data_IF_016653544042
#
_entry.id   IF_016653544042
#
_cell.length_a   1.000
_cell.length_b   1.000
_cell.length_c   1.000
_cell.angle_alpha   90.00
_cell.angle_beta   90.00
_cell.angle_gamma   90.00
#
_symmetry.space_group_name_H-M   'P 1'
#
loop_
_entity.id
_entity.type
_entity.pdbx_description
1 polymer ?
#
# COMPACT_ATOMS: atom_id res chain seq x y z
N UNK A 1 23.59 2.49 45.23
CA UNK A 1 21.95 3.64 45.73
C UNK A 1 23.45 4.86 45.10
N UNK A 2 23.07 5.39 43.91
CA UNK A 2 23.31 6.37 43.60
C UNK A 2 22.45 7.56 43.06
N UNK A 3 22.48 8.12 43.53
CA UNK A 3 21.64 9.81 43.78
C UNK A 3 22.28 10.57 42.53
N UNK A 4 21.35 10.50 41.13
CA UNK A 4 21.02 11.57 40.86
C UNK A 4 20.69 12.74 40.54
N UNK A 5 21.19 13.47 41.77
CA UNK A 5 21.07 14.72 41.74
C UNK A 5 21.48 15.87 41.94
N UNK A 6 22.44 15.68 40.78
CA UNK A 6 23.17 17.63 39.98
C UNK A 6 23.47 17.06 38.72
N UNK A 7 21.97 16.90 37.85
CA UNK A 7 21.84 17.02 36.21
C UNK A 7 21.38 18.17 35.76
N UNK A 8 20.57 18.61 36.82
CA UNK A 8 19.38 19.74 36.53
C UNK A 8 19.54 21.30 36.71
N UNK A 9 21.51 21.81 37.09
CA UNK A 9 21.79 23.00 37.05
C UNK A 9 22.51 23.41 35.90
N UNK A 10 23.03 22.73 35.14
CA UNK A 10 23.36 22.84 33.91
C UNK A 10 22.73 23.31 32.81
N UNK A 11 21.49 23.26 32.71
CA UNK A 11 20.65 23.67 31.55
C UNK A 11 19.90 25.18 32.00
N UNK A 12 20.38 26.01 31.53
CA UNK A 12 19.96 27.70 31.73
C UNK A 12 18.04 27.31 31.73
N UNK A 13 17.49 28.44 32.63
CA UNK A 13 16.46 28.60 32.38
C UNK A 13 16.28 29.17 31.32
N UNK A 14 15.81 29.20 30.31
CA UNK A 14 15.21 29.91 29.21
C UNK A 14 15.23 28.87 28.34
N UNK A 15 14.52 27.64 28.49
CA UNK A 15 13.90 26.37 27.59
C UNK A 15 12.51 26.08 27.66
N UNK A 16 11.81 27.49 28.86
CA UNK A 16 10.68 26.88 28.68
C UNK A 16 9.35 28.26 27.71
N UNK A 17 9.95 28.40 26.73
CA UNK A 17 9.19 29.11 25.68
C UNK A 17 9.36 28.37 24.12
N UNK A 18 9.07 27.01 24.20
CA UNK A 18 8.77 26.55 22.92
C UNK A 18 7.24 26.24 23.01
N UNK A 19 6.41 27.48 22.40
CA UNK A 19 4.92 26.78 22.12
C UNK A 19 4.78 25.51 22.23
N UNK A 20 4.10 24.31 22.90
CA UNK A 20 4.21 23.09 22.33
C UNK A 20 3.34 23.03 21.42
N UNK A 21 3.20 22.23 20.30
CA UNK A 21 3.00 22.48 19.28
C UNK A 21 1.27 21.70 19.58
N UNK A 22 0.27 22.53 18.65
CA UNK A 22 -1.40 22.37 19.27
C UNK A 22 -1.30 20.39 19.01
N UNK A 23 -1.95 19.88 19.90
CA UNK A 23 -2.55 18.31 19.82
C UNK A 23 -3.06 18.33 21.00
N UNK A 24 -4.45 17.54 20.28
CA UNK A 24 -5.44 17.81 20.81
C UNK A 24 -6.63 16.14 19.85
N UNK A 25 -7.50 15.73 21.31
CA UNK A 25 -7.95 14.38 20.99
C UNK A 25 -9.39 14.53 20.09
N UNK A 26 -9.95 13.73 18.81
CA UNK A 26 -11.24 14.16 18.37
C UNK A 26 -11.36 12.77 17.92
N UNK A 27 -12.97 12.25 18.23
CA UNK A 27 -14.03 11.28 18.11
C UNK A 27 -13.84 11.42 16.23
N UNK A 28 -13.33 10.44 15.58
CA UNK A 28 -13.24 10.81 14.20
C UNK A 28 -14.87 10.05 13.47
N UNK A 29 -15.52 10.94 12.39
CA UNK A 29 -16.40 9.78 11.79
C UNK A 29 -16.30 10.55 10.18
N UNK A 30 -17.31 10.03 9.63
CA UNK A 30 -16.95 9.90 8.14
C UNK A 30 -17.40 10.65 7.42
N UNK A 31 -16.89 11.78 6.56
CA UNK A 31 -18.00 12.81 6.28
C UNK A 31 -19.08 12.34 5.36
N UNK A 32 -19.41 11.58 4.99
CA UNK A 32 -20.50 10.81 4.75
C UNK A 32 -21.57 11.76 6.06
N UNK A 33 -21.35 11.78 7.04
CA UNK A 33 -22.81 12.02 8.25
C UNK A 33 -22.77 13.68 8.09
N UNK A 34 -22.00 14.55 7.33
CA UNK A 34 -22.18 15.62 6.73
C UNK A 34 -22.65 15.83 5.45
N UNK A 35 -22.61 14.96 4.32
CA UNK A 35 -23.66 14.95 3.53
C UNK A 35 -21.87 15.66 2.31
N UNK A 36 -20.85 15.87 2.58
CA UNK A 36 -20.11 16.59 1.76
C UNK A 36 -19.15 15.14 1.02
N UNK A 37 -19.82 14.39 0.22
CA UNK A 37 -19.21 13.47 -0.18
C UNK A 37 -18.30 14.11 -1.49
N UNK A 38 -18.01 15.17 -2.20
CA UNK A 38 -17.03 15.98 -2.63
C UNK A 38 -15.67 15.89 -1.64
N UNK A 39 -15.82 15.46 -0.41
CA UNK A 39 -14.68 15.78 0.32
C UNK A 39 -13.61 14.48 -0.17
N UNK A 40 -14.57 13.00 -0.21
CA UNK A 40 -13.49 11.86 -0.04
C UNK A 40 -12.45 11.85 -1.59
N UNK A 41 -12.41 12.75 -2.49
CA UNK A 41 -10.98 13.22 -3.19
C UNK A 41 -10.16 13.43 -2.66
N UNK A 42 -10.27 14.16 -1.76
CA UNK A 42 -8.53 15.00 -0.95
C UNK A 42 -8.56 14.52 0.36
N UNK A 43 -7.30 14.76 1.03
CA UNK A 43 -6.80 14.31 2.47
C UNK A 43 -7.35 16.01 3.15
N UNK A 44 -7.70 16.73 3.00
CA UNK A 44 -8.43 17.27 3.98
C UNK A 44 -9.62 16.84 5.00
N UNK A 45 -9.14 17.41 6.53
CA UNK A 45 -10.02 17.21 7.18
C UNK A 45 -11.42 18.14 7.83
N UNK A 46 -11.99 18.41 8.44
CA UNK A 46 -13.18 19.17 8.73
C UNK A 46 -12.67 19.15 10.78
N UNK A 47 -12.53 20.35 11.41
CA UNK A 47 -11.93 20.16 12.58
C UNK A 47 -13.20 21.15 13.43
N UNK A 48 -13.59 21.06 15.25
CA UNK A 48 -13.97 21.57 15.65
C UNK A 48 -13.79 23.71 15.49
N UNK A 49 -14.20 24.56 15.57
CA UNK A 49 -14.32 26.09 15.76
C UNK A 49 -13.21 26.15 17.02
N UNK A 50 -13.55 25.67 17.59
CA UNK A 50 -12.63 25.38 18.97
C UNK A 50 -11.03 24.78 18.95
N UNK A 51 -10.77 24.17 18.06
CA UNK A 51 -9.33 23.76 17.39
C UNK A 51 -9.02 25.27 16.78
N UNK A 52 -9.93 25.98 15.82
CA UNK A 52 -8.91 27.44 15.37
C UNK A 52 -8.65 28.50 16.64
N UNK A 53 -9.78 28.39 17.14
CA UNK A 53 -9.32 29.63 18.34
C UNK A 53 -7.97 29.19 19.48
N UNK A 54 -7.84 27.87 19.57
CA UNK A 54 -6.39 27.03 19.78
C UNK A 54 -5.42 27.56 19.18
N UNK A 55 -5.56 27.11 17.49
CA UNK A 55 -4.54 27.60 16.25
C UNK A 55 -4.26 29.11 16.54
N UNK A 56 -5.11 30.08 16.30
CA UNK A 56 -5.31 31.20 15.85
C UNK A 56 -4.52 32.24 17.22
N UNK A 57 -4.36 31.53 18.58
CA UNK A 57 -3.71 32.17 19.57
C UNK A 57 -2.14 31.53 19.76
N UNK A 58 -1.77 30.65 18.74
CA UNK A 58 -0.53 30.07 18.87
C UNK A 58 0.12 30.99 17.62
N UNK A 59 -0.64 31.81 16.68
CA UNK A 59 0.13 32.60 15.63
C UNK A 59 0.17 31.67 14.36
N UNK A 60 -0.57 30.57 14.31
CA UNK A 60 -0.09 29.43 13.25
C UNK A 60 -0.78 30.21 11.95
N UNK A 61 0.27 30.38 10.65
CA UNK A 61 -0.24 30.88 9.99
C UNK A 61 -0.75 29.81 9.07
N UNK A 62 -1.34 30.11 7.76
CA UNK A 62 -1.72 29.59 6.25
C UNK A 62 -0.75 29.07 5.67
N UNK A 63 0.02 27.69 5.23
CA UNK A 63 -1.34 26.33 5.13
C UNK A 63 -0.96 26.02 6.55
N UNK A 64 -2.34 25.88 7.17
CA UNK A 64 -2.65 24.85 8.48
C UNK A 64 -2.54 23.01 7.76
N UNK A 65 -1.35 22.48 8.47
CA UNK A 65 -1.37 20.98 8.13
C UNK A 65 -1.26 20.38 9.83
N UNK A 66 -1.74 19.41 9.83
CA UNK A 66 -1.63 18.45 10.52
C UNK A 66 -1.07 16.98 10.35
N UNK A 67 -0.79 16.65 11.58
CA UNK A 67 -0.40 15.26 11.68
C UNK A 67 -1.31 14.53 12.34
N UNK A 68 -2.14 13.22 11.76
CA UNK A 68 -3.67 12.40 12.09
C UNK A 68 -3.25 11.06 12.67
N UNK A 69 -2.75 10.98 13.83
CA UNK A 69 -2.26 9.55 14.39
C UNK A 69 -3.21 8.97 15.02
N UNK A 70 -3.39 7.86 14.59
CA UNK A 70 -3.84 6.34 15.55
C UNK A 70 -3.29 6.77 16.97
N UNK A 71 -3.42 6.48 18.44
CA UNK A 71 -3.23 6.32 19.10
C UNK A 71 -2.58 5.04 19.73
N UNK A 72 -4.01 4.01 19.12
CA UNK A 72 -3.71 2.74 19.81
C UNK A 72 -3.21 1.54 18.82
N UNK A 73 -2.94 1.91 17.13
CA UNK A 73 -2.03 1.59 16.60
C UNK A 73 -1.04 1.77 15.90
N UNK A 74 -0.42 3.60 16.38
CA UNK A 74 1.15 4.02 16.08
C UNK A 74 0.94 4.46 14.37
N UNK A 75 0.01 4.11 13.62
CA UNK A 75 -0.51 4.60 12.45
C UNK A 75 -0.37 5.96 12.53
N UNK A 76 0.87 7.03 11.06
CA UNK A 76 0.15 8.10 11.10
C UNK A 76 -0.14 8.97 9.79
N UNK A 77 -0.81 9.51 9.40
CA UNK A 77 -1.06 10.20 8.37
C UNK A 77 -0.49 12.04 8.39
N UNK A 78 -0.83 12.51 7.35
CA UNK A 78 -0.89 14.18 7.12
C UNK A 78 -1.79 14.53 6.47
N UNK A 79 -2.42 15.24 6.95
CA UNK A 79 -3.54 15.95 6.27
C UNK A 79 -3.86 17.68 6.22
N UNK A 80 -4.86 18.35 5.08
CA UNK A 80 -4.86 19.55 5.65
C UNK A 80 -5.84 19.72 6.01
N UNK A 81 -6.46 20.90 7.25
CA UNK A 81 -7.80 21.24 7.25
C UNK A 81 -8.68 21.58 6.20
N UNK A 82 -9.41 21.47 5.72
CA UNK A 82 -10.14 22.73 4.88
C UNK A 82 -10.89 23.04 5.63
N UNK A 83 -11.77 23.24 6.63
CA UNK A 83 -12.80 24.19 7.43
C UNK A 83 -13.56 23.80 8.70
N UNK A 84 -13.69 24.62 9.48
CA UNK A 84 -13.69 24.58 10.82
C UNK A 84 -15.34 24.98 11.46
N UNK A 85 -15.57 23.44 10.68
CA UNK A 85 -17.53 23.61 10.84
C UNK A 85 -18.54 22.21 11.90
N UNK A 86 -17.28 21.08 12.16
CA UNK A 86 -17.38 20.23 13.27
C UNK A 86 -17.93 20.42 14.38
N UNK A 87 -19.25 19.59 15.25
CA UNK A 87 -19.24 19.28 16.54
C UNK A 87 -17.89 19.41 17.45
N UNK A 88 -18.11 20.31 18.74
CA UNK A 88 -16.96 20.23 19.45
C UNK A 88 -16.67 18.78 19.80
N UNK A 89 -15.62 18.86 19.55
CA UNK A 89 -14.81 17.43 20.21
C UNK A 89 -14.97 15.86 19.23
N UNK A 90 -15.30 16.46 18.28
CA UNK A 90 -15.71 15.75 17.02
C UNK A 90 -14.60 16.09 15.38
N UNK A 91 -13.87 15.14 14.87
CA UNK A 91 -13.52 15.65 13.39
C UNK A 91 -13.82 15.02 12.12
N UNK A 92 -14.35 15.37 11.31
CA UNK A 92 -14.71 14.21 10.14
C UNK A 92 -13.22 14.55 9.24
N UNK A 93 -13.32 12.84 8.53
CA UNK A 93 -12.30 13.03 7.42
C UNK A 93 -12.84 11.89 6.54
N UNK A 94 -11.93 11.92 5.28
CA UNK A 94 -12.64 10.67 4.22
C UNK A 94 -12.70 8.96 4.69
N UNK A 95 -13.08 8.65 4.49
CA UNK A 95 -13.51 7.16 4.93
C UNK A 95 -12.26 6.53 4.71
N UNK A 96 -11.49 6.54 3.30
CA UNK A 96 -10.48 6.14 2.54
C UNK A 96 -9.26 6.29 3.94
N UNK A 97 -9.25 7.45 4.72
CA UNK A 97 -8.10 7.95 5.51
C UNK A 97 -8.75 7.46 6.71
N UNK A 98 -9.43 7.16 7.29
CA UNK A 98 -10.25 6.28 7.94
C UNK A 98 -9.45 4.54 8.29
N UNK A 99 -10.03 4.23 6.77
CA UNK A 99 -8.72 3.07 6.77
C UNK A 99 -7.74 2.47 6.64
N UNK A 100 -6.86 4.09 6.24
CA UNK A 100 -5.47 3.99 5.51
C UNK A 100 -5.25 3.90 7.46
N UNK A 101 -5.44 4.57 8.52
CA UNK A 101 -5.24 4.94 10.16
C UNK A 101 -5.92 3.59 10.79
N UNK A 102 -6.96 2.86 10.07
CA UNK A 102 -7.55 1.51 10.69
C UNK A 102 -8.29 1.66 12.55
N UNK A 103 -9.10 2.93 11.80
CA UNK A 103 -10.17 3.78 12.60
C UNK A 103 -11.85 3.47 12.34
N UNK A 104 -12.32 2.87 13.40
CA UNK A 104 -13.68 2.81 13.02
C UNK A 104 -14.22 4.40 13.51
N UNK A 105 -15.42 4.18 13.01
CA UNK A 105 -16.40 5.48 13.57
C UNK A 105 -17.01 5.08 14.84
N UNK A 106 -16.43 6.86 15.40
CA UNK A 106 -16.41 7.28 16.50
C UNK A 106 -14.80 6.75 17.46
N UNK A 107 -13.99 6.50 17.08
CA UNK A 107 -12.66 6.06 17.46
C UNK A 107 -11.78 7.42 18.14
N UNK A 108 -10.79 7.39 18.78
CA UNK A 108 -10.28 8.60 19.07
C UNK A 108 -9.44 8.82 18.22
N UNK A 109 -8.58 9.71 17.49
CA UNK A 109 -7.70 10.00 16.94
C UNK A 109 -7.07 11.76 17.49
N UNK A 110 -6.08 11.19 17.30
CA UNK A 110 -5.26 12.45 17.80
C UNK A 110 -4.20 13.14 16.38
N UNK A 111 -5.06 14.48 17.22
CA UNK A 111 -4.57 15.73 15.68
C UNK A 111 -3.37 16.51 16.15
N UNK A 112 -2.32 16.86 15.41
CA UNK A 112 -0.87 17.60 16.15
C UNK A 112 -0.71 18.76 14.94
N UNK A 113 -0.37 19.40 14.94
CA UNK A 113 -0.14 20.76 14.12
C UNK A 113 1.19 20.75 13.79
N UNK A 114 1.89 20.50 12.57
CA UNK A 114 3.10 20.16 11.92
C UNK A 114 3.45 21.35 11.16
N UNK A 115 4.45 21.65 10.81
CA UNK A 115 4.74 22.75 9.48
C UNK A 115 5.69 21.75 8.65
N UNK A 116 5.25 21.17 7.54
CA UNK A 116 6.06 20.60 6.51
C UNK A 116 6.47 21.20 5.35
N UNK A 117 7.80 20.51 5.08
CA UNK A 117 8.22 21.19 3.78
C UNK A 117 7.66 20.75 2.51
N UNK A 118 7.84 22.04 1.30
CA UNK A 118 7.32 21.64 0.04
C UNK A 118 7.85 20.35 -0.41
N UNK A 119 7.37 19.67 -1.19
CA UNK A 119 7.65 18.73 -1.81
C UNK A 119 8.50 18.90 -3.19
N UNK A 120 9.60 18.31 -3.69
CA UNK A 120 10.44 18.87 -4.80
C UNK A 120 9.89 17.37 -5.87
N UNK A 121 9.65 16.49 -4.94
CA UNK A 121 9.98 14.67 -5.82
C UNK A 121 8.62 13.98 -5.11
N UNK A 122 7.95 13.08 -6.00
CA UNK A 122 7.39 12.11 -5.20
C UNK A 122 7.72 10.82 -6.11
N UNK A 123 7.76 9.98 -5.54
CA UNK A 123 7.86 8.09 -6.02
C UNK A 123 6.21 7.87 -5.85
N UNK A 124 5.65 7.72 -6.45
CA UNK A 124 4.30 6.52 -7.03
C UNK A 124 4.45 5.70 -6.99
N UNK A 125 3.33 4.95 -6.71
CA UNK A 125 3.45 2.68 -7.13
C UNK A 125 2.11 2.99 -7.16
N UNK A 126 1.31 2.61 -8.44
CA UNK A 126 -0.11 2.33 -8.72
C UNK A 126 -0.32 0.63 -7.78
N UNK A 127 -1.39 0.62 -7.42
CA UNK A 127 -1.49 -0.76 -6.69
C UNK A 127 -2.34 -1.58 -8.23
N UNK A 128 -2.80 -0.89 -8.99
CA UNK A 128 -3.50 -1.63 -10.11
C UNK A 128 -3.04 -1.33 -11.83
N UNK A 129 -2.63 -2.13 -12.34
CA UNK A 129 -2.71 -1.87 -14.00
C UNK A 129 -3.44 -0.95 -14.60
N UNK A 130 -4.57 -1.16 -14.20
CA UNK A 130 -5.55 -0.09 -14.86
C UNK A 130 -5.43 1.40 -14.82
N UNK A 131 -4.88 2.11 -13.57
CA UNK A 131 -4.76 3.25 -13.76
C UNK A 131 -3.53 3.54 -15.12
N UNK A 132 -2.36 2.78 -15.20
CA UNK A 132 -1.79 2.97 -16.59
C UNK A 132 -2.05 2.65 -17.81
N UNK A 133 -3.32 2.14 -17.84
CA UNK A 133 -3.93 2.00 -19.18
C UNK A 133 -4.83 3.10 -19.71
N UNK A 134 -5.04 4.04 -18.50
CA UNK A 134 -5.56 5.07 -18.58
C UNK A 134 -4.99 6.09 -19.72
N UNK A 135 -5.92 6.30 -20.72
CA UNK A 135 -5.12 7.40 -21.81
C UNK A 135 -5.01 8.57 -21.28
N UNK A 136 -4.99 9.39 -20.25
CA UNK A 136 -4.85 10.48 -19.42
C UNK A 136 -4.52 10.43 -17.96
N UNK A 137 -3.76 9.39 -17.96
CA UNK A 137 -3.11 9.12 -16.58
C UNK A 137 -2.55 9.95 -15.33
N UNK A 138 -1.81 11.13 -16.15
CA UNK A 138 -1.21 12.33 -15.46
C UNK A 138 -1.97 12.56 -15.61
N UNK A 139 -2.86 13.47 -16.40
CA UNK A 139 -3.81 14.88 -16.31
C UNK A 139 -4.92 14.30 -14.96
N UNK A 140 -5.22 13.19 -15.10
CA UNK A 140 -6.07 12.66 -14.07
C UNK A 140 -5.56 12.50 -12.59
N UNK A 141 -3.98 12.48 -12.21
CA UNK A 141 -3.30 12.77 -11.02
C UNK A 141 -2.92 14.16 -11.17
N UNK A 142 -2.72 14.85 -11.06
CA UNK A 142 -2.51 16.02 -11.12
C UNK A 142 -3.57 16.99 -10.85
N UNK A 143 -5.15 16.52 -11.41
CA UNK A 143 -6.21 16.99 -10.68
C UNK A 143 -6.64 16.56 -9.57
N UNK A 144 -6.68 15.47 -9.14
CA UNK A 144 -6.19 14.68 -8.28
C UNK A 144 -5.31 15.67 -6.96
N UNK A 145 -3.96 15.12 -7.32
CA UNK A 145 -3.65 15.78 -6.11
C UNK A 145 -3.67 17.41 -5.51
N UNK A 146 -4.07 17.79 -6.51
CA UNK A 146 -4.78 19.63 -6.65
C UNK A 146 -5.88 19.56 -5.69
N UNK A 147 -6.63 18.38 -4.83
CA UNK A 147 -7.25 18.03 -3.70
C UNK A 147 -6.81 17.99 -2.97
N UNK A 148 -5.40 16.85 -2.83
CA UNK A 148 -4.06 16.58 -1.45
C UNK A 148 -3.63 18.12 -1.40
N UNK A 149 -2.95 18.06 0.18
CA UNK A 149 -2.48 19.05 0.53
C UNK A 149 -1.21 18.80 1.13
N UNK A 150 -0.97 17.30 1.49
CA UNK A 150 0.03 16.68 2.00
C UNK A 150 0.22 15.62 1.54
N UNK A 151 1.34 14.67 1.25
CA UNK A 151 2.18 13.70 1.22
C UNK A 151 2.76 13.26 2.15
N UNK A 152 2.29 11.87 2.70
CA UNK A 152 3.42 10.93 3.36
C UNK A 152 4.08 9.50 2.47
N UNK A 153 4.95 9.30 3.04
CA UNK A 153 5.54 8.08 2.90
C UNK A 153 5.00 6.67 3.28
N UNK A 154 4.72 5.88 2.47
CA UNK A 154 3.94 4.52 3.18
C UNK A 154 2.16 5.05 3.07
N UNK A 155 1.52 6.21 2.35
CA UNK A 155 0.39 6.09 2.48
C UNK A 155 -0.05 5.90 1.36
N UNK A 156 -1.26 5.56 1.18
CA UNK A 156 -2.22 5.16 -0.35
C UNK A 156 -3.17 6.80 -0.80
N UNK A 157 -2.80 7.14 -1.77
CA UNK A 157 -3.35 8.28 -2.38
C UNK A 157 -4.97 7.39 -2.71
N UNK A 158 -5.92 7.91 -2.59
CA UNK A 158 -7.28 7.15 -3.20
C UNK A 158 -7.91 8.39 -4.31
N UNK A 159 -7.73 7.96 -5.87
CA UNK A 159 -8.47 8.94 -6.73
C UNK A 159 -9.84 8.14 -7.14
N UNK A 160 -10.96 8.81 -7.56
CA UNK A 160 -12.27 8.62 -7.86
C UNK A 160 -11.83 9.31 -9.47
N UNK A 161 -12.21 8.32 -10.23
CA UNK A 161 -12.26 8.78 -12.01
C UNK A 161 -13.06 7.68 -12.59
N UNK A 162 -14.61 8.22 -13.01
CA UNK A 162 -15.25 7.48 -13.87
C UNK A 162 -15.94 6.61 -13.46
N UNK A 163 -16.13 6.62 -12.01
CA UNK A 163 -17.06 5.92 -11.54
C UNK A 163 -16.26 4.88 -10.67
N UNK A 164 -14.37 4.76 -11.31
CA UNK A 164 -13.43 3.44 -10.42
C UNK A 164 -12.47 4.46 -9.91
N UNK A 165 -12.05 3.43 -8.50
CA UNK A 165 -11.43 4.20 -7.64
C UNK A 165 -10.05 3.19 -7.81
N UNK A 166 -9.01 4.24 -8.27
CA UNK A 166 -7.83 4.11 -8.60
C UNK A 166 -7.00 4.61 -6.76
N UNK A 167 -6.53 2.88 -6.34
CA UNK A 167 -5.06 3.60 -5.33
C UNK A 167 -3.71 3.36 -5.54
N UNK A 168 -2.84 4.91 -5.07
CA UNK A 168 -1.30 4.63 -5.73
C UNK A 168 -0.74 4.84 -4.38
N UNK A 169 0.21 3.91 -4.22
CA UNK A 169 0.92 3.88 -2.99
C UNK A 169 1.99 4.68 -3.09
N UNK A 170 2.44 5.80 -2.26
CA UNK A 170 3.45 6.83 -1.79
C UNK A 170 4.79 5.71 -1.72
N UNK A 171 5.48 5.95 -2.49
CA UNK A 171 7.02 5.37 -2.04
C UNK A 171 8.19 5.94 -1.49
N UNK A 172 8.42 7.17 -2.24
CA UNK A 172 9.38 7.95 -1.65
C UNK A 172 8.92 9.75 -1.50
N UNK A 173 9.47 10.11 -1.16
CA UNK A 173 8.76 11.59 -0.92
C UNK A 173 10.61 12.25 -0.41
N UNK A 174 10.62 13.55 -1.62
CA UNK A 174 12.04 14.45 -0.31
C UNK A 174 11.11 16.07 -0.81
N UNK A 175 11.86 16.67 0.22
CA UNK A 175 13.17 16.60 1.50
C UNK A 175 12.51 15.44 2.56
N UNK A 176 11.29 15.49 2.86
CA UNK A 176 10.83 14.78 4.44
C UNK A 176 10.24 13.76 3.87
N UNK A 177 9.46 12.87 4.93
CA UNK A 177 9.24 11.91 5.18
C UNK A 177 7.81 12.40 4.73
N UNK A 178 7.36 13.08 4.74
CA UNK A 178 6.19 14.52 4.92
C UNK A 178 6.40 15.60 4.19
N UNK A 179 5.46 15.58 3.18
CA UNK A 179 5.84 17.00 2.27
C UNK A 179 3.96 18.02 2.35
N UNK A 180 3.93 19.19 1.80
CA UNK A 180 3.08 20.05 1.42
C UNK A 180 3.56 19.80 -0.19
N UNK A 181 2.26 19.66 -0.63
CA UNK A 181 1.97 19.86 -2.08
C UNK A 181 1.15 21.09 -2.25
N UNK A 182 0.32 21.70 -1.69
CA UNK A 182 -0.27 22.98 -1.62
C UNK A 182 0.61 24.19 -2.53
N UNK A 183 0.04 24.46 -3.89
CA UNK A 183 0.96 25.52 -4.37
C UNK A 183 2.41 25.52 -4.57
N UNK A 184 2.73 23.70 -5.32
CA UNK A 184 4.17 23.85 -5.31
C UNK A 184 3.86 22.72 -6.50
N UNK A 185 4.93 23.07 -7.90
CA UNK A 185 5.08 21.89 -8.72
C UNK A 185 6.36 20.89 -7.84
N UNK A 186 5.38 19.69 -7.92
CA UNK A 186 6.09 18.71 -8.20
C UNK A 186 6.65 17.47 -8.92
N UNK A 187 7.96 16.77 -9.04
CA UNK A 187 8.02 15.74 -9.63
C UNK A 187 7.53 14.42 -9.46
N UNK A 188 7.15 14.04 -10.73
CA UNK A 188 5.99 13.16 -10.55
C UNK A 188 7.09 11.69 -11.03
N UNK A 189 7.63 10.27 -10.07
CA UNK A 189 7.77 9.67 -11.05
C UNK A 189 7.09 8.43 -10.71
N UNK A 190 6.60 7.25 -11.52
CA UNK A 190 6.17 6.10 -11.66
C UNK A 190 7.05 4.80 -11.28
N UNK A 191 6.55 4.19 -10.61
CA UNK A 191 6.80 2.67 -10.03
C UNK A 191 6.50 1.37 -10.84
N UNK A 192 6.62 0.45 -11.31
CA UNK A 192 6.39 -0.57 -11.71
C UNK A 192 4.95 -1.05 -11.23
N UNK A 193 3.85 -1.12 -11.09
CA UNK A 193 2.43 -1.16 -10.67
C UNK A 193 2.95 -2.91 -9.64
N UNK A 194 1.97 -2.71 -8.67
CA UNK A 194 2.42 -4.38 -7.70
C UNK A 194 1.14 -5.14 -8.53
N UNK A 195 1.79 -6.05 -8.96
CA UNK A 195 0.96 -7.29 -9.61
C UNK A 195 0.88 -7.98 -8.05
N UNK A 196 -0.04 -8.25 -7.22
CA UNK A 196 -0.82 -9.12 -5.86
C UNK A 196 -0.78 -10.21 -6.68
N UNK A 197 0.45 -11.16 -6.95
CA UNK A 197 0.36 -12.49 -7.16
C UNK A 197 -0.04 -13.34 -5.93
N UNK A 198 -1.10 -13.74 -6.11
CA UNK A 198 -1.93 -14.82 -4.94
C UNK A 198 -1.45 -15.84 -4.82
N UNK A 199 -0.43 -15.98 -4.05
CA UNK A 199 0.56 -17.69 -3.92
C UNK A 199 -1.01 -18.23 -3.40
N UNK A 200 -1.67 -18.94 -4.60
CA UNK A 200 -2.85 -20.22 -3.54
C UNK A 200 -1.43 -21.72 -3.78
N UNK A 201 -1.48 -21.77 -1.99
CA UNK A 201 -0.49 -22.89 -1.50
C UNK A 201 -2.08 -23.79 -1.89
N UNK A 202 -1.64 -24.63 -2.83
CA UNK A 202 -2.18 -25.65 -2.88
C UNK A 202 -1.22 -26.94 -2.20
N UNK A 203 -2.13 -27.70 -1.27
CA UNK A 203 -1.98 -28.31 0.05
C UNK A 203 -1.92 -29.52 -0.92
N UNK A 204 -0.20 -29.49 -1.58
CA UNK A 204 -0.25 -30.90 -1.85
C UNK A 204 -0.57 -32.22 -0.59
N UNK A 205 -1.72 -33.39 -1.16
CA UNK A 205 -1.27 -33.86 -0.17
C UNK A 205 -0.50 -34.92 0.19
N UNK A 206 -0.30 -35.21 1.12
CA UNK A 206 0.83 -35.35 1.59
C UNK A 206 0.30 -36.90 1.82
N UNK A 207 0.40 -37.71 0.97
CA UNK A 207 -0.10 -39.30 1.54
C UNK A 207 0.79 -39.86 2.95
N UNK A 208 -0.01 -39.69 3.83
CA UNK A 208 0.61 -39.71 5.38
C UNK A 208 0.67 -41.73 5.20
N UNK A 209 1.98 -41.76 5.37
CA UNK A 209 2.41 -43.17 5.12
C UNK A 209 2.10 -44.33 6.48
N UNK A 210 0.94 -45.51 5.65
CA UNK A 210 -0.17 -45.80 6.98
C UNK A 210 0.51 -46.37 7.54
N UNK A 211 2.27 -46.54 7.61
CA UNK A 211 3.03 -47.28 8.64
C UNK A 211 3.14 -46.19 10.05
N UNK A 212 2.28 -46.04 11.26
CA UNK A 212 3.03 -45.29 12.23
C UNK A 212 4.23 -46.13 13.54
N UNK A 213 5.01 -47.04 12.49
CA UNK A 213 5.60 -48.01 13.27
C UNK A 213 7.05 -47.10 13.45
N UNK A 214 7.40 -47.51 14.86
CA UNK A 214 8.75 -46.89 14.88
C UNK A 214 9.36 -47.88 15.02
N UNK A 215 10.53 -48.32 13.80
CA UNK A 215 11.51 -49.29 13.68
C UNK A 215 12.50 -49.28 14.59
N UNK A 216 12.77 -50.23 15.18
CA UNK A 216 14.28 -50.09 16.42
C UNK A 216 14.85 -51.62 15.33
N UNK A 217 16.08 -50.84 15.10
CA UNK A 217 16.88 -51.83 14.91
C UNK A 217 17.69 -52.43 15.42
N UNK A 218 17.62 -53.83 15.07
CA UNK A 218 18.39 -55.08 16.15
C UNK A 218 19.71 -54.72 16.61
N UNK A 219 20.79 -53.94 16.21
CA UNK A 219 22.10 -53.84 16.15
C UNK A 219 22.26 -52.58 17.23
N UNK A 220 21.32 -52.02 18.06
CA UNK A 220 21.61 -50.72 18.63
C UNK A 220 21.82 -49.81 18.60
N UNK A 221 22.44 -49.29 17.36
CA UNK A 221 22.81 -48.30 16.69
C UNK A 221 21.71 -47.06 16.13
N UNK A 222 21.81 -45.70 16.64
CA UNK A 222 20.69 -44.81 16.40
C UNK A 222 20.25 -45.13 14.77
N UNK A 223 19.14 -44.30 14.81
CA UNK A 223 18.51 -44.61 13.10
C UNK A 223 18.44 -42.88 12.78
N UNK A 224 19.71 -42.73 11.60
CA UNK A 224 19.65 -41.61 11.39
C UNK A 224 18.47 -41.00 10.08
N UNK A 225 17.67 -39.60 11.24
CA UNK A 225 16.62 -39.08 10.16
C UNK A 225 17.27 -38.56 8.94
N UNK A 226 16.74 -39.10 8.02
CA UNK A 226 16.57 -38.66 6.56
C UNK A 226 15.86 -37.29 6.26
N UNK A 227 16.12 -36.33 5.73
CA UNK A 227 16.23 -35.52 4.66
C UNK A 227 15.17 -34.13 5.28
N UNK A 228 15.66 -33.01 5.34
CA UNK A 228 14.55 -31.89 5.20
C UNK A 228 14.39 -31.88 3.73
N UNK A 229 12.70 -31.65 3.82
CA UNK A 229 12.23 -31.12 2.52
C UNK A 229 12.88 -30.10 1.66
N UNK A 230 13.58 -30.23 0.83
CA UNK A 230 14.22 -28.89 -0.25
C UNK A 230 12.67 -28.73 -0.95
N UNK A 231 12.07 -27.23 -0.58
CA UNK A 231 10.81 -26.37 -1.26
C UNK A 231 11.40 -26.05 -2.57
N UNK A 232 11.25 -26.36 -3.50
CA UNK A 232 11.41 -26.03 -5.27
C UNK A 232 10.13 -25.17 -5.37
N UNK A 233 10.30 -23.66 -4.92
CA UNK A 233 9.42 -22.88 -5.90
C UNK A 233 9.53 -22.92 -7.65
N UNK A 234 8.30 -23.06 -7.85
CA UNK A 234 8.26 -22.93 -9.75
C UNK A 234 7.61 -21.36 -9.83
N UNK A 235 7.87 -21.04 -10.70
CA UNK A 235 7.35 -19.64 -10.63
C UNK A 235 6.49 -20.15 -12.09
N UNK A 236 5.30 -19.67 -11.83
CA UNK A 236 3.83 -20.13 -13.16
C UNK A 236 3.72 -19.06 -13.76
N UNK A 237 4.25 -18.54 -14.90
CA UNK A 237 3.67 -17.34 -16.02
C UNK A 237 2.36 -18.16 -16.83
N UNK A 238 1.57 -18.16 -16.10
CA UNK A 238 -0.07 -17.80 -16.79
C UNK A 238 -0.69 -17.36 -15.60
N UNK A 239 -1.28 -16.11 -15.36
CA UNK A 239 -2.73 -16.08 -15.10
C UNK A 239 -3.76 -16.39 -15.39
N UNK A 240 -4.01 -16.98 -16.65
CA UNK A 240 -5.29 -17.70 -17.48
C UNK A 240 -5.00 -18.62 -17.98
N UNK A 241 -4.49 -20.01 -17.20
CA UNK A 241 -4.19 -21.09 -18.29
C UNK A 241 -5.55 -22.21 -18.67
N UNK A 242 -6.17 -21.64 -18.62
CA UNK A 242 -7.88 -21.62 -19.84
C UNK A 242 -7.87 -21.36 -21.04
N UNK A 243 -7.14 -20.12 -21.17
CA UNK A 243 -7.28 -19.36 -22.27
C UNK A 243 -6.10 -20.53 -23.42
N UNK A 244 -5.35 -21.89 -23.01
CA UNK A 244 -4.72 -22.17 -23.78
C UNK A 244 -4.93 -23.48 -23.76
N UNK A 245 -6.24 -23.51 -23.24
CA UNK A 245 -6.79 -25.11 -23.48
C UNK A 245 -7.70 -25.38 -24.57
N UNK A 246 -7.25 -26.15 -24.70
CA UNK A 246 -7.11 -27.30 -26.19
C UNK A 246 -8.92 -27.32 -26.35
N UNK A 247 -9.87 -27.13 -27.36
CA UNK A 247 -11.16 -26.90 -27.32
C UNK A 247 -11.45 -28.15 -27.53
N UNK A 248 -11.83 -29.59 -27.31
CA UNK A 248 -11.97 -30.77 -27.13
C UNK A 248 -10.75 -31.16 -26.35
N UNK A 249 -9.45 -31.17 -26.09
CA UNK A 249 -9.09 -31.82 -25.20
C UNK A 249 -8.12 -32.78 -26.27
N UNK A 250 -7.85 -33.16 -27.37
CA UNK A 250 -7.01 -33.34 -29.09
C UNK A 250 -6.21 -32.31 -29.15
N UNK A 251 -4.88 -32.41 -28.48
CA UNK A 251 -3.94 -31.67 -29.18
C UNK A 251 -4.08 -31.86 -30.77
N UNK A 252 -4.09 -31.20 -30.98
CA UNK A 252 -4.18 -31.10 -33.00
C UNK A 252 -2.82 -30.74 -33.76
N UNK A 253 -1.92 -29.98 -32.62
CA UNK A 253 -0.76 -29.91 -33.25
C UNK A 253 0.43 -30.24 -32.10
N UNK A 254 1.49 -30.58 -32.21
CA UNK A 254 2.36 -31.03 -31.07
C UNK A 254 3.66 -30.52 -32.11
N UNK A 255 4.42 -29.38 -31.51
CA UNK A 255 5.83 -28.96 -32.35
C UNK A 255 6.73 -29.98 -32.07
N UNK A 256 7.10 -30.34 -31.16
CA UNK A 256 8.26 -31.96 -31.39
C UNK A 256 7.68 -33.09 -32.14
N UNK A 257 6.55 -32.94 -32.51
CA UNK A 257 6.30 -33.71 -33.54
C UNK A 257 6.52 -33.27 -34.72
N UNK A 258 6.40 -32.09 -35.48
CA UNK A 258 6.49 -31.58 -36.16
C UNK A 258 8.07 -31.00 -36.32
N UNK A 259 8.70 -31.07 -35.53
CA UNK A 259 10.34 -30.81 -35.67
C UNK A 259 10.86 -32.17 -36.12
N UNK A 260 10.26 -33.66 -35.52
CA UNK A 260 10.76 -34.38 -35.94
C UNK A 260 10.39 -34.92 -37.31
N UNK A 261 9.54 -34.64 -37.80
CA UNK A 261 8.90 -34.79 -39.21
C UNK A 261 9.55 -33.77 -40.04
N UNK A 262 10.85 -32.32 -39.74
CA UNK A 262 11.46 -31.71 -40.26
C UNK A 262 12.18 -32.26 -40.41
N UNK A 263 13.10 -32.70 -39.05
CA UNK A 263 14.14 -33.58 -39.01
C UNK A 263 14.08 -35.24 -39.58
N UNK A 264 13.01 -35.74 -40.23
CA UNK A 264 12.82 -37.17 -40.97
C UNK A 264 12.83 -37.95 -39.82
N UNK A 265 12.96 -38.04 -38.75
CA UNK A 265 13.12 -38.82 -37.29
C UNK A 265 11.90 -39.57 -36.91
N UNK A 266 10.91 -39.36 -37.72
CA UNK A 266 9.63 -39.97 -37.00
C UNK A 266 9.90 -41.90 -36.94
N UNK A 267 9.61 -42.26 -35.77
CA UNK A 267 9.83 -43.64 -35.23
C UNK A 267 8.73 -43.97 -36.16
N UNK A 268 9.27 -45.30 -36.55
CA UNK A 268 8.44 -46.05 -37.39
C UNK A 268 8.15 -45.68 -39.39
N UNK A 269 8.54 -44.37 -39.45
CA UNK A 269 8.52 -44.17 -40.94
C UNK A 269 10.05 -44.09 -41.90
N UNK A 270 10.54 -45.05 -42.28
CA UNK A 270 11.57 -45.02 -43.65
C UNK A 270 10.99 -44.18 -44.45
N UNK A 271 11.16 -43.25 -44.84
CA UNK A 271 11.31 -42.34 -46.20
C UNK A 271 11.44 -40.84 -45.98
N UNK A 272 11.71 -39.93 -46.40
CA UNK A 272 12.08 -38.64 -46.38
C UNK A 272 10.42 -38.09 -47.31
N UNK A 273 9.82 -37.53 -46.05
CA UNK A 273 8.30 -36.34 -46.73
C UNK A 273 8.67 -35.88 -47.64
N UNK A 274 8.39 -35.68 -48.78
CA UNK A 274 8.33 -34.79 -49.62
C UNK A 274 7.00 -34.10 -49.87
N UNK A 275 6.88 -32.60 -49.47
CA UNK A 275 5.94 -32.11 -49.34
C UNK A 275 5.42 -31.54 -50.67
N UNK A 276 4.26 -32.13 -51.23
CA UNK A 276 3.22 -31.66 -52.48
C UNK A 276 2.91 -30.29 -52.25
N UNK A 277 3.65 -29.41 -52.87
CA UNK A 277 3.13 -27.97 -52.90
C UNK A 277 1.35 -28.29 -53.52
N UNK A 278 1.13 -27.11 -52.77
CA UNK A 278 -0.19 -26.72 -53.72
C UNK A 278 -0.51 -26.29 -54.91
#
# INVERSE_FOLDING_TARGET
>A
MWSFNNLNNFLGNDFLNISEPFTEEYTCYPVSFIGKDDMENGNKIILPQTALNALARRHISWPMLFEVSNPYTEKRTHSGVLEFISDEGTCHMPYWMMQQLCLKEGDIVRVTSVSLPKGTFVKLKPCSKDFMELSNHRTVLETALRNYATLTIGDNIVIHYLGKTYEIKIVDLKPAFACTIIETDVEVEFEEPFEKVQYVEEVIPVEESKFKGKGQRTDGKACKNLKKEKVRQKVIENPEPWKEKLVGGVRTKCAEYEDLLKKGRIPGIIGKLIERKP
#
